data_IF_219549320686
#
_entry.id   IF_219549320686
#
_cell.length_a   1.000
_cell.length_b   1.000
_cell.length_c   1.000
_cell.angle_alpha   90.00
_cell.angle_beta   90.00
_cell.angle_gamma   90.00
#
_symmetry.space_group_name_H-M   'P 1'
#
loop_
_entity.id
_entity.type
_entity.pdbx_description
1 polymer ?
2 non-polymer ?
3 non-polymer ?
4 non-polymer ?
5 water ?
#
# COMPACT_ATOMS: atom_id res chain seq x y z
N UNK A 1 -5.99 -9.76 -16.51
CA UNK A 1 -4.60 -9.89 -16.01
C UNK A 1 -4.37 -11.30 -15.53
N UNK A 2 -3.27 -11.92 -15.96
CA UNK A 2 -2.82 -13.20 -15.46
C UNK A 2 -2.21 -13.06 -14.06
N UNK A 3 -1.67 -11.89 -13.74
CA UNK A 3 -0.86 -11.68 -12.54
C UNK A 3 -0.65 -10.18 -12.30
N UNK A 4 -0.81 -9.73 -11.05
CA UNK A 4 -0.62 -8.33 -10.73
C UNK A 4 0.41 -8.17 -9.62
N UNK A 5 1.48 -7.42 -9.89
CA UNK A 5 2.52 -7.12 -8.92
C UNK A 5 2.21 -5.83 -8.20
N UNK A 6 1.37 -4.98 -8.81
CA UNK A 6 1.13 -3.63 -8.29
C UNK A 6 -0.33 -3.41 -7.95
N UNK A 7 -0.55 -2.47 -7.01
CA UNK A 7 -1.88 -2.00 -6.64
C UNK A 7 -1.87 -0.48 -6.40
N UNK A 8 -2.91 0.22 -6.86
CA UNK A 8 -2.90 1.66 -6.72
C UNK A 8 -4.16 2.07 -5.97
N UNK A 9 -4.26 3.36 -5.62
CA UNK A 9 -5.54 3.93 -5.25
C UNK A 9 -6.07 4.75 -6.44
N UNK A 10 -7.23 4.31 -6.95
CA UNK A 10 -7.88 4.97 -8.07
C UNK A 10 -8.90 5.97 -7.52
N UNK A 11 -8.58 7.26 -7.64
CA UNK A 11 -9.41 8.33 -7.09
C UNK A 11 -10.77 8.36 -7.79
N UNK A 12 -10.80 7.92 -9.05
CA UNK A 12 -12.05 7.67 -9.74
C UNK A 12 -11.79 7.27 -11.20
N UNK A 13 -12.68 6.47 -11.84
CA UNK A 13 -13.96 6.06 -11.25
C UNK A 13 -14.03 4.84 -10.34
N UNK A 14 -12.91 4.39 -9.77
CA UNK A 14 -12.98 3.20 -8.91
C UNK A 14 -13.24 3.58 -7.45
N UNK A 15 -12.77 4.79 -7.08
CA UNK A 15 -12.76 5.27 -5.70
C UNK A 15 -12.42 4.08 -4.80
N UNK A 16 -11.35 3.35 -5.13
CA UNK A 16 -10.91 2.20 -4.36
C UNK A 16 -9.52 1.71 -4.80
N UNK A 17 -9.05 0.69 -4.07
CA UNK A 17 -7.76 0.07 -4.33
C UNK A 17 -7.96 -0.92 -5.48
N UNK A 18 -7.04 -0.88 -6.45
CA UNK A 18 -7.15 -1.66 -7.68
C UNK A 18 -5.74 -2.10 -8.07
N UNK A 19 -5.64 -3.21 -8.85
CA UNK A 19 -4.40 -3.57 -9.55
C UNK A 19 -3.97 -2.44 -10.47
N UNK A 20 -2.70 -2.06 -10.43
CA UNK A 20 -2.26 -0.91 -11.19
C UNK A 20 -1.36 -1.35 -12.33
N UNK A 21 -1.16 -0.46 -13.29
CA UNK A 21 -0.27 -0.69 -14.43
C UNK A 21 0.96 0.21 -14.33
N UNK A 22 2.13 -0.35 -14.59
CA UNK A 22 3.36 0.42 -14.54
C UNK A 22 3.64 1.08 -15.90
N UNK A 23 4.16 2.30 -15.84
CA UNK A 23 4.56 3.06 -17.01
C UNK A 23 5.92 3.66 -16.74
N UNK A 24 6.62 3.98 -17.84
CA UNK A 24 7.96 4.56 -17.78
C UNK A 24 8.07 5.59 -18.90
N UNK A 25 8.84 6.65 -18.66
CA UNK A 25 9.03 7.63 -19.70
C UNK A 25 10.33 8.39 -19.44
N UNK A 26 10.89 8.94 -20.51
CA UNK A 26 12.03 9.83 -20.38
C UNK A 26 11.64 10.98 -19.46
N UNK A 27 12.46 11.25 -18.46
CA UNK A 27 12.19 12.32 -17.51
C UNK A 27 12.62 13.67 -18.07
N UNK A 28 13.08 13.70 -19.32
CA UNK A 28 13.40 14.96 -19.97
C UNK A 28 12.23 15.35 -20.89
N UNK A 29 11.96 14.59 -21.96
CA UNK A 29 10.92 14.94 -22.92
C UNK A 29 9.51 14.54 -22.45
N UNK A 30 9.41 13.73 -21.39
CA UNK A 30 8.18 13.07 -20.96
C UNK A 30 7.51 12.31 -22.10
N UNK A 31 8.27 11.53 -22.87
CA UNK A 31 7.70 10.69 -23.91
C UNK A 31 7.84 9.24 -23.49
N UNK A 32 7.05 8.39 -24.14
CA UNK A 32 7.12 6.94 -23.97
C UNK A 32 8.24 6.39 -24.86
N UNK A 33 9.44 7.00 -24.78
CA UNK A 33 10.55 6.66 -25.69
C UNK A 33 11.87 6.40 -24.95
N UNK A 34 11.81 6.14 -23.63
CA UNK A 34 13.02 5.69 -22.94
C UNK A 34 13.09 4.18 -23.03
N UNK A 35 14.18 3.65 -23.64
CA UNK A 35 14.60 2.27 -23.46
C UNK A 35 15.49 2.18 -22.22
N UNK A 36 15.10 1.32 -21.28
CA UNK A 36 15.90 1.10 -20.09
C UNK A 36 17.07 0.16 -20.43
N UNK A 37 18.27 0.45 -19.90
CA UNK A 37 19.36 -0.51 -19.98
C UNK A 37 18.92 -1.82 -19.34
N UNK A 38 18.24 -1.69 -18.19
CA UNK A 38 17.86 -2.80 -17.33
C UNK A 38 16.51 -2.43 -16.73
N UNK A 39 15.61 -3.42 -16.64
CA UNK A 39 14.27 -3.21 -16.09
C UNK A 39 14.29 -3.10 -14.58
N UNK A 40 13.23 -2.56 -13.95
CA UNK A 40 13.14 -2.49 -12.49
C UNK A 40 13.05 -3.87 -11.85
N UNK A 41 13.60 -3.97 -10.64
CA UNK A 41 13.64 -5.22 -9.91
C UNK A 41 13.04 -5.06 -8.51
N UNK A 42 12.75 -3.84 -8.09
CA UNK A 42 12.22 -3.57 -6.77
C UNK A 42 11.55 -2.20 -6.75
N UNK A 43 10.80 -1.93 -5.68
CA UNK A 43 10.02 -0.71 -5.55
C UNK A 43 10.91 0.54 -5.59
N UNK A 44 12.10 0.49 -5.00
CA UNK A 44 13.00 1.64 -5.07
C UNK A 44 13.28 2.07 -6.52
N UNK A 45 13.44 1.10 -7.44
CA UNK A 45 13.80 1.36 -8.84
C UNK A 45 12.74 2.28 -9.45
N UNK A 46 11.49 2.14 -9.03
CA UNK A 46 10.39 2.89 -9.62
C UNK A 46 9.94 4.08 -8.75
N UNK A 47 10.38 4.16 -7.49
CA UNK A 47 9.93 5.22 -6.59
C UNK A 47 11.00 6.29 -6.37
N UNK A 48 12.28 6.01 -6.66
CA UNK A 48 13.30 7.01 -6.42
C UNK A 48 13.69 7.66 -7.75
N UNK A 49 13.61 9.01 -7.84
CA UNK A 49 13.79 9.73 -9.11
C UNK A 49 15.18 9.55 -9.70
N UNK A 50 15.21 9.36 -11.02
CA UNK A 50 16.43 9.25 -11.80
C UNK A 50 17.31 8.07 -11.39
N UNK A 51 16.76 7.11 -10.63
CA UNK A 51 17.50 5.94 -10.21
C UNK A 51 17.85 5.00 -11.38
N UNK A 52 17.08 5.11 -12.47
CA UNK A 52 17.17 4.19 -13.57
C UNK A 52 17.38 4.93 -14.88
N UNK A 53 18.29 4.39 -15.68
CA UNK A 53 18.80 5.11 -16.82
C UNK A 53 18.53 4.28 -18.07
N UNK A 54 18.35 4.97 -19.19
CA UNK A 54 18.30 4.37 -20.51
C UNK A 54 18.82 5.35 -21.56
N UNK A 55 18.39 5.12 -22.81
CA UNK A 55 18.57 6.06 -23.92
C UNK A 55 17.19 6.43 -24.43
N UNK A 56 16.88 7.73 -24.42
CA UNK A 56 15.64 8.25 -25.02
C UNK A 56 15.74 8.21 -26.55
N UNK A 57 14.85 7.41 -27.17
CA UNK A 57 14.91 7.00 -28.56
C UNK A 57 14.48 8.13 -29.51
N UNK A 58 13.91 9.21 -28.98
CA UNK A 58 13.70 10.41 -29.79
C UNK A 58 14.99 10.78 -30.51
N UNK A 59 14.96 10.97 -31.86
CA UNK A 59 16.15 11.37 -32.61
C UNK A 59 16.92 12.51 -31.96
N UNK A 60 16.18 13.53 -31.48
CA UNK A 60 16.78 14.76 -31.00
C UNK A 60 16.38 15.00 -29.54
N UNK A 61 16.51 13.96 -28.69
CA UNK A 61 16.44 14.11 -27.24
C UNK A 61 17.60 13.33 -26.59
N UNK A 62 18.29 13.97 -25.60
CA UNK A 62 19.44 13.36 -24.93
C UNK A 62 19.21 12.80 -23.52
N UNK A 63 17.95 12.84 -23.06
CA UNK A 63 17.62 12.35 -21.73
C UNK A 63 17.98 10.87 -21.59
N UNK A 64 18.57 10.53 -20.44
CA UNK A 64 18.96 9.17 -20.13
C UNK A 64 18.32 8.65 -18.84
N UNK A 65 17.58 9.50 -18.11
CA UNK A 65 16.85 9.12 -16.89
C UNK A 65 15.44 8.63 -17.22
N UNK A 66 14.99 7.58 -16.52
CA UNK A 66 13.60 7.14 -16.56
C UNK A 66 12.78 7.79 -15.44
N UNK A 67 11.49 7.98 -15.74
CA UNK A 67 10.49 8.35 -14.76
C UNK A 67 9.31 7.38 -14.81
N UNK A 68 9.08 6.70 -13.68
CA UNK A 68 8.04 5.69 -13.61
C UNK A 68 6.79 6.33 -13.02
N UNK A 69 5.63 5.85 -13.47
CA UNK A 69 4.37 6.22 -12.86
C UNK A 69 3.43 5.03 -13.01
N UNK A 70 2.24 5.13 -12.39
CA UNK A 70 1.25 4.06 -12.33
C UNK A 70 -0.13 4.55 -12.74
N UNK A 71 -0.97 3.60 -13.12
CA UNK A 71 -2.33 3.88 -13.52
C UNK A 71 -3.21 2.79 -12.95
N UNK A 72 -4.49 3.13 -12.72
CA UNK A 72 -5.49 2.12 -12.42
C UNK A 72 -5.56 1.12 -13.57
N UNK A 73 -5.87 -0.14 -13.25
CA UNK A 73 -5.80 -1.19 -14.24
C UNK A 73 -7.17 -1.79 -14.52
N UNK A 74 -8.19 -1.30 -13.83
CA UNK A 74 -9.52 -1.87 -13.93
C UNK A 74 -10.28 -1.33 -15.13
N UNK A 75 -9.67 -0.45 -15.94
CA UNK A 75 -10.37 0.19 -17.06
C UNK A 75 -9.41 1.08 -17.83
N UNK A 76 -9.79 1.54 -19.05
CA UNK A 76 -8.98 2.50 -19.78
C UNK A 76 -8.63 3.72 -18.92
N UNK A 77 -7.49 4.37 -19.26
CA UNK A 77 -7.03 5.62 -18.68
C UNK A 77 -6.21 6.37 -19.73
N UNK A 78 -6.20 7.72 -19.63
CA UNK A 78 -5.43 8.51 -20.59
C UNK A 78 -3.95 8.29 -20.32
N UNK A 79 -3.15 8.62 -21.34
CA UNK A 79 -1.73 8.24 -21.42
C UNK A 79 -1.07 8.51 -20.07
N UNK A 80 -1.53 9.57 -19.40
CA UNK A 80 -1.14 9.99 -18.06
C UNK A 80 -2.34 10.45 -17.23
N UNK A 81 -3.14 9.47 -16.78
CA UNK A 81 -3.98 9.60 -15.60
C UNK A 81 -3.41 8.76 -14.46
N UNK A 82 -2.69 9.44 -13.57
CA UNK A 82 -1.82 8.78 -12.62
C UNK A 82 -2.60 8.32 -11.39
N UNK A 83 -2.30 7.13 -10.91
CA UNK A 83 -2.74 6.71 -9.58
C UNK A 83 -1.54 6.56 -8.64
N UNK A 84 -1.78 6.77 -7.34
CA UNK A 84 -0.73 6.60 -6.33
C UNK A 84 -0.51 5.11 -6.08
N UNK A 85 0.76 4.73 -6.15
CA UNK A 85 1.20 3.36 -5.90
C UNK A 85 1.16 3.07 -4.40
N UNK A 86 0.42 2.02 -4.05
CA UNK A 86 0.37 1.57 -2.67
C UNK A 86 1.43 0.50 -2.49
N UNK A 87 2.67 0.94 -2.31
CA UNK A 87 3.81 0.07 -2.52
C UNK A 87 3.98 -0.97 -1.42
N UNK A 88 3.17 -0.90 -0.36
CA UNK A 88 3.26 -1.89 0.70
C UNK A 88 2.45 -3.13 0.33
N UNK A 89 1.57 -2.98 -0.66
CA UNK A 89 0.59 -3.99 -1.00
C UNK A 89 1.25 -4.96 -1.97
N UNK A 90 1.06 -6.24 -1.74
CA UNK A 90 1.72 -7.20 -2.57
C UNK A 90 0.79 -8.39 -2.76
N UNK A 91 0.89 -8.97 -3.95
CA UNK A 91 0.30 -10.26 -4.22
C UNK A 91 1.02 -11.31 -3.41
N UNK A 92 0.24 -12.17 -2.73
CA UNK A 92 0.76 -13.15 -1.79
C UNK A 92 1.01 -14.45 -2.55
N UNK A 93 2.06 -14.43 -3.37
CA UNK A 93 2.36 -15.52 -4.29
C UNK A 93 3.07 -16.69 -3.58
N UNK A 94 3.40 -16.56 -2.29
CA UNK A 94 4.00 -17.67 -1.56
C UNK A 94 3.11 -18.15 -0.41
N UNK A 95 1.84 -17.73 -0.41
CA UNK A 95 0.80 -18.27 0.46
C UNK A 95 1.17 -18.09 1.92
N UNK A 96 1.66 -16.91 2.27
CA UNK A 96 2.05 -16.64 3.65
C UNK A 96 0.80 -16.35 4.46
N UNK A 97 0.75 -16.90 5.69
CA UNK A 97 -0.39 -16.64 6.54
C UNK A 97 -0.32 -15.23 7.11
N UNK A 98 -1.47 -14.70 7.51
CA UNK A 98 -1.57 -13.32 7.98
C UNK A 98 -1.26 -13.29 9.48
N UNK A 99 -0.62 -12.23 9.93
CA UNK A 99 -0.20 -12.13 11.32
C UNK A 99 -1.39 -12.17 12.29
N UNK A 100 -2.60 -11.73 11.90
CA UNK A 100 -3.71 -11.53 12.82
C UNK A 100 -4.86 -12.52 12.60
N UNK A 101 -5.28 -12.80 11.35
CA UNK A 101 -6.30 -13.83 11.16
C UNK A 101 -5.76 -15.22 10.86
N UNK A 102 -4.49 -15.31 10.45
CA UNK A 102 -3.78 -16.57 10.20
C UNK A 102 -4.27 -17.32 8.95
N UNK A 103 -5.17 -16.73 8.14
CA UNK A 103 -5.57 -17.31 6.87
C UNK A 103 -4.55 -16.94 5.80
N UNK A 104 -4.64 -17.60 4.64
CA UNK A 104 -3.87 -17.24 3.47
C UNK A 104 -4.77 -16.38 2.56
N UNK A 105 -4.38 -15.13 2.34
CA UNK A 105 -5.19 -14.19 1.58
C UNK A 105 -4.35 -13.52 0.49
N UNK A 106 -4.99 -12.80 -0.44
CA UNK A 106 -4.24 -12.02 -1.42
C UNK A 106 -5.12 -10.93 -2.01
N UNK A 107 -4.65 -9.68 -2.13
CA UNK A 107 -3.31 -9.28 -1.70
C UNK A 107 -3.14 -9.05 -0.19
N UNK A 108 -1.89 -8.79 0.20
CA UNK A 108 -1.53 -8.53 1.59
C UNK A 108 -0.80 -7.19 1.68
N UNK A 109 -0.71 -6.67 2.91
CA UNK A 109 0.14 -5.52 3.22
C UNK A 109 1.33 -6.02 4.05
N UNK A 110 2.52 -5.56 3.64
CA UNK A 110 3.77 -5.97 4.24
C UNK A 110 4.37 -4.77 4.95
N UNK A 111 4.37 -4.78 6.29
CA UNK A 111 4.98 -3.67 7.02
C UNK A 111 6.46 -3.61 6.70
N UNK A 112 7.05 -2.41 6.83
CA UNK A 112 8.48 -2.19 6.67
C UNK A 112 9.15 -2.15 8.03
N UNK A 113 8.70 -2.96 8.99
CA UNK A 113 9.52 -3.33 10.13
C UNK A 113 10.60 -4.30 9.64
N UNK A 114 11.61 -4.59 10.47
CA UNK A 114 12.70 -5.45 10.03
C UNK A 114 12.14 -6.83 9.68
N UNK A 115 11.13 -7.28 10.44
CA UNK A 115 10.58 -8.61 10.26
C UNK A 115 9.72 -8.71 9.01
N UNK A 116 9.35 -7.56 8.42
CA UNK A 116 8.50 -7.49 7.25
C UNK A 116 7.24 -8.32 7.49
N UNK A 117 6.48 -7.96 8.55
CA UNK A 117 5.28 -8.67 8.94
C UNK A 117 4.19 -8.53 7.87
N UNK A 118 3.41 -9.60 7.69
CA UNK A 118 2.39 -9.67 6.65
C UNK A 118 0.99 -9.63 7.27
N UNK A 119 0.15 -8.74 6.77
CA UNK A 119 -1.26 -8.70 7.18
C UNK A 119 -2.13 -8.58 5.94
N UNK A 120 -3.27 -9.30 5.92
CA UNK A 120 -4.20 -9.26 4.81
C UNK A 120 -4.91 -7.90 4.82
N UNK A 121 -5.52 -7.56 3.68
CA UNK A 121 -6.17 -6.27 3.52
C UNK A 121 -7.43 -6.17 4.37
N UNK A 122 -8.05 -7.31 4.69
CA UNK A 122 -9.22 -7.32 5.56
C UNK A 122 -8.79 -6.92 6.98
N UNK A 123 -7.74 -7.58 7.48
CA UNK A 123 -7.27 -7.26 8.82
C UNK A 123 -6.66 -5.85 8.86
N UNK A 124 -6.16 -5.34 7.73
CA UNK A 124 -5.56 -4.01 7.77
C UNK A 124 -6.67 -2.99 7.98
N UNK A 125 -7.72 -3.11 7.16
CA UNK A 125 -8.94 -2.35 7.32
C UNK A 125 -9.33 -2.34 8.79
N UNK A 126 -9.59 -3.52 9.36
CA UNK A 126 -10.10 -3.64 10.72
C UNK A 126 -9.14 -3.02 11.71
N UNK A 127 -7.84 -3.26 11.47
CA UNK A 127 -6.78 -2.70 12.31
C UNK A 127 -6.96 -1.19 12.32
N UNK A 128 -7.01 -0.58 11.15
CA UNK A 128 -7.27 0.85 11.03
C UNK A 128 -8.57 1.27 11.74
N UNK A 129 -9.68 0.57 11.47
CA UNK A 129 -10.96 0.88 12.10
C UNK A 129 -10.85 0.84 13.62
N UNK A 130 -10.27 -0.22 14.15
CA UNK A 130 -10.16 -0.37 15.60
C UNK A 130 -9.40 0.82 16.16
N UNK A 131 -8.23 1.10 15.58
CA UNK A 131 -7.29 2.09 16.08
C UNK A 131 -7.85 3.52 16.00
N UNK A 132 -8.82 3.75 15.11
CA UNK A 132 -9.57 5.01 15.10
C UNK A 132 -10.44 5.13 16.35
N UNK A 133 -11.47 4.28 16.38
CA UNK A 133 -12.44 4.18 17.48
C UNK A 133 -11.74 4.28 18.83
N UNK A 134 -10.50 3.80 18.91
CA UNK A 134 -9.86 3.73 20.20
C UNK A 134 -8.79 4.81 20.31
N UNK A 135 -8.80 5.80 19.39
CA UNK A 135 -7.79 6.84 19.35
C UNK A 135 -6.39 6.24 19.54
N UNK A 136 -6.00 5.29 18.69
CA UNK A 136 -4.75 4.57 18.92
C UNK A 136 -3.76 4.81 17.78
N UNK A 137 -4.03 5.83 16.95
CA UNK A 137 -3.06 6.24 15.96
C UNK A 137 -1.87 6.86 16.67
N UNK A 138 -0.74 6.99 15.97
CA UNK A 138 0.50 7.47 16.52
C UNK A 138 0.90 8.71 15.73
N UNK A 139 1.34 9.77 16.43
CA UNK A 139 1.71 11.01 15.78
C UNK A 139 3.18 10.94 15.41
N UNK A 140 3.56 11.63 14.32
CA UNK A 140 4.96 11.92 14.02
C UNK A 140 5.01 13.29 13.35
N UNK A 141 5.91 14.21 13.79
CA UNK A 141 5.91 15.58 13.28
C UNK A 141 5.93 15.70 11.76
N UNK A 142 6.77 14.89 11.10
CA UNK A 142 6.99 15.04 9.67
C UNK A 142 5.98 14.24 8.85
N UNK A 143 4.90 13.75 9.49
CA UNK A 143 3.94 12.85 8.84
C UNK A 143 2.51 13.16 9.25
N UNK A 144 2.32 13.45 10.54
CA UNK A 144 1.00 13.46 11.13
C UNK A 144 0.68 12.11 11.76
N UNK A 145 -0.57 11.68 11.60
CA UNK A 145 -0.98 10.46 12.27
C UNK A 145 -0.86 9.29 11.30
N UNK A 146 -0.30 8.19 11.84
CA UNK A 146 -0.14 6.94 11.11
C UNK A 146 -0.30 5.74 12.04
N UNK A 147 0.08 4.56 11.54
CA UNK A 147 0.05 3.33 12.32
C UNK A 147 1.36 2.58 12.09
N UNK A 148 1.86 1.88 13.12
CA UNK A 148 3.04 1.04 12.95
C UNK A 148 2.58 -0.35 12.53
N UNK A 149 3.54 -1.27 12.52
CA UNK A 149 3.30 -2.70 12.40
C UNK A 149 2.37 -3.13 13.52
N UNK A 150 1.51 -4.09 13.19
CA UNK A 150 0.47 -4.50 14.11
C UNK A 150 1.10 -5.26 15.26
N UNK A 151 2.36 -5.71 15.09
CA UNK A 151 3.08 -6.55 16.05
C UNK A 151 3.89 -5.71 17.04
N UNK A 152 4.02 -4.41 16.78
CA UNK A 152 4.58 -3.46 17.73
C UNK A 152 6.03 -3.12 17.43
N UNK A 153 6.44 -3.35 16.17
CA UNK A 153 7.83 -3.24 15.74
C UNK A 153 8.15 -1.77 15.51
N UNK A 154 9.31 -1.27 16.01
CA UNK A 154 9.70 0.13 15.78
C UNK A 154 10.13 0.52 14.36
N UNK A 155 10.21 1.83 14.13
CA UNK A 155 10.43 2.42 12.82
C UNK A 155 9.57 1.73 11.75
N UNK A 156 8.31 1.44 12.08
CA UNK A 156 7.44 0.74 11.14
C UNK A 156 6.21 1.57 10.77
N UNK A 157 6.22 2.86 11.08
CA UNK A 157 5.15 3.75 10.67
C UNK A 157 5.04 3.73 9.15
N UNK A 158 3.81 3.61 8.68
CA UNK A 158 3.44 3.82 7.29
C UNK A 158 3.68 5.29 6.93
N UNK A 159 4.50 5.53 5.90
CA UNK A 159 4.87 6.87 5.48
C UNK A 159 3.93 7.31 4.38
N UNK A 160 3.70 6.46 3.37
CA UNK A 160 2.78 6.82 2.28
C UNK A 160 1.34 6.65 2.78
N UNK A 161 0.74 7.77 3.19
CA UNK A 161 -0.52 7.77 3.92
C UNK A 161 -1.72 7.44 3.03
N UNK A 162 -1.52 7.39 1.72
CA UNK A 162 -2.58 6.94 0.83
C UNK A 162 -2.89 5.48 1.09
N UNK A 163 -2.04 4.75 1.80
CA UNK A 163 -2.41 3.40 2.22
C UNK A 163 -3.65 3.37 3.12
N UNK A 164 -3.98 4.46 3.78
CA UNK A 164 -5.21 4.53 4.55
C UNK A 164 -6.43 4.73 3.65
N UNK A 165 -6.23 4.89 2.34
CA UNK A 165 -7.40 4.98 1.48
C UNK A 165 -8.06 3.61 1.39
N UNK A 166 -7.41 2.60 1.96
CA UNK A 166 -7.96 1.25 2.11
C UNK A 166 -9.16 1.27 3.06
N UNK A 167 -9.56 2.44 3.58
CA UNK A 167 -10.64 2.40 4.56
C UNK A 167 -12.00 2.74 3.96
N UNK A 168 -12.08 3.16 2.70
CA UNK A 168 -13.36 3.59 2.17
C UNK A 168 -13.66 5.01 2.65
N UNK A 169 -14.57 5.71 1.95
CA UNK A 169 -14.54 7.16 1.98
C UNK A 169 -14.66 7.67 3.42
N UNK A 170 -15.51 7.02 4.21
CA UNK A 170 -15.94 7.58 5.47
C UNK A 170 -14.88 7.32 6.53
N UNK A 171 -14.50 6.05 6.71
CA UNK A 171 -13.42 5.73 7.62
C UNK A 171 -12.23 6.61 7.25
N UNK A 172 -12.01 6.78 5.95
CA UNK A 172 -10.92 7.64 5.51
C UNK A 172 -11.09 9.07 6.00
N UNK A 173 -12.30 9.59 5.93
CA UNK A 173 -12.59 10.95 6.36
C UNK A 173 -12.41 11.09 7.87
N UNK A 174 -12.92 10.14 8.66
CA UNK A 174 -12.60 10.11 10.08
C UNK A 174 -11.09 10.32 10.24
N UNK A 175 -10.31 9.55 9.46
CA UNK A 175 -8.87 9.52 9.60
C UNK A 175 -8.26 10.91 9.39
N UNK A 176 -8.85 11.69 8.48
CA UNK A 176 -8.33 13.00 8.15
C UNK A 176 -8.69 14.03 9.20
N UNK A 177 -9.77 13.79 9.96
CA UNK A 177 -10.19 14.62 11.08
C UNK A 177 -9.25 14.41 12.27
N UNK A 178 -8.52 13.28 12.30
CA UNK A 178 -8.01 12.71 13.55
C UNK A 178 -7.09 13.69 14.25
N UNK A 179 -6.17 14.31 13.51
CA UNK A 179 -5.27 15.28 14.10
C UNK A 179 -6.00 16.44 14.76
N UNK A 180 -7.01 16.98 14.04
CA UNK A 180 -7.83 18.09 14.50
C UNK A 180 -8.59 17.75 15.77
N UNK A 181 -9.13 16.53 15.84
CA UNK A 181 -9.85 16.07 17.02
C UNK A 181 -8.90 15.95 18.20
N UNK A 182 -7.70 15.46 17.89
CA UNK A 182 -6.67 15.17 18.86
C UNK A 182 -6.24 16.48 19.51
N UNK A 183 -6.27 17.54 18.71
CA UNK A 183 -5.85 18.83 19.20
C UNK A 183 -6.77 19.22 20.35
N UNK A 184 -8.07 19.26 20.06
CA UNK A 184 -9.11 19.56 21.03
C UNK A 184 -8.94 18.68 22.27
N UNK A 185 -8.92 17.36 22.11
CA UNK A 185 -8.79 16.47 23.24
C UNK A 185 -7.57 16.87 24.07
N UNK A 186 -6.41 17.06 23.42
CA UNK A 186 -5.14 17.33 24.08
C UNK A 186 -5.21 18.63 24.89
N UNK A 187 -6.25 19.44 24.64
CA UNK A 187 -6.57 20.58 25.46
C UNK A 187 -7.77 20.32 26.38
N UNK A 188 -7.95 19.09 26.86
CA UNK A 188 -9.03 18.77 27.80
C UNK A 188 -10.44 19.02 27.26
N UNK A 189 -10.59 19.34 25.98
CA UNK A 189 -11.90 19.46 25.32
C UNK A 189 -12.52 18.08 25.04
N UNK A 190 -13.62 18.06 24.26
CA UNK A 190 -14.43 16.86 24.09
C UNK A 190 -15.10 16.81 22.71
N UNK A 191 -15.38 15.59 22.20
CA UNK A 191 -16.07 15.37 20.92
C UNK A 191 -17.55 15.06 21.12
N UNK A 192 -18.39 15.61 20.24
CA UNK A 192 -19.83 15.43 20.32
C UNK A 192 -20.20 13.94 20.16
N UNK A 193 -20.85 13.30 21.16
CA UNK A 193 -21.16 11.87 21.04
C UNK A 193 -22.20 11.53 19.98
N UNK A 194 -22.89 12.55 19.45
CA UNK A 194 -23.93 12.31 18.46
C UNK A 194 -23.33 11.67 17.23
N UNK A 195 -23.77 10.44 16.87
CA UNK A 195 -23.30 9.79 15.64
C UNK A 195 -23.51 10.65 14.41
N UNK A 196 -22.42 10.86 13.66
CA UNK A 196 -22.46 11.64 12.43
C UNK A 196 -21.97 13.07 12.62
N UNK A 197 -21.83 13.49 13.88
CA UNK A 197 -21.43 14.85 14.18
C UNK A 197 -19.97 14.83 14.66
N UNK A 198 -19.73 14.37 15.89
CA UNK A 198 -18.38 14.25 16.39
C UNK A 198 -17.56 15.55 16.32
N UNK A 199 -18.24 16.72 16.32
CA UNK A 199 -17.60 18.03 16.28
C UNK A 199 -16.81 18.31 17.54
N UNK A 200 -15.83 19.22 17.44
CA UNK A 200 -14.91 19.55 18.52
C UNK A 200 -15.45 20.67 19.43
N UNK A 201 -15.34 20.46 20.75
CA UNK A 201 -15.88 21.37 21.76
C UNK A 201 -14.90 21.50 22.92
N UNK A 202 -14.85 22.72 23.48
CA UNK A 202 -14.00 23.05 24.60
C UNK A 202 -14.80 23.78 25.69
N UNK A 203 -15.57 23.09 26.56
CA UNK A 203 -16.20 23.73 27.71
C UNK A 203 -15.18 24.03 28.83
N UNK A 204 -15.62 24.69 29.91
CA UNK A 204 -14.80 24.78 31.10
C UNK A 204 -14.69 23.40 31.72
N UNK A 205 -13.47 22.93 32.10
CA UNK A 205 -13.27 21.53 32.50
C UNK A 205 -14.01 21.02 33.73
N UNK A 206 -14.63 21.93 34.49
CA UNK A 206 -15.40 21.55 35.68
C UNK A 206 -16.90 21.72 35.43
N UNK A 207 -17.34 21.51 34.17
CA UNK A 207 -18.74 21.47 33.79
C UNK A 207 -19.12 20.10 33.24
N UNK A 208 -20.08 19.44 33.91
CA UNK A 208 -20.52 18.11 33.52
C UNK A 208 -21.47 18.20 32.32
N UNK A 209 -22.01 19.39 32.07
CA UNK A 209 -22.91 19.57 30.95
C UNK A 209 -22.19 20.19 29.77
N UNK A 210 -22.48 19.69 28.57
CA UNK A 210 -21.81 20.18 27.37
C UNK A 210 -22.79 20.21 26.20
N UNK A 211 -22.92 21.39 25.61
CA UNK A 211 -23.87 21.61 24.53
C UNK A 211 -23.08 21.86 23.25
N UNK A 212 -23.56 21.31 22.12
CA UNK A 212 -22.86 21.31 20.85
C UNK A 212 -23.38 22.45 19.97
N UNK A 213 -22.82 23.67 20.16
CA UNK A 213 -23.33 24.90 19.56
C UNK A 213 -22.20 25.80 19.08
N UNK A 219 -22.94 23.12 16.25
CA UNK A 219 -22.94 21.78 15.66
C UNK A 219 -24.35 21.27 15.38
N UNK A 220 -24.85 20.41 16.29
CA UNK A 220 -26.12 19.71 16.07
C UNK A 220 -27.09 19.89 17.24
N UNK A 221 -26.70 20.65 18.27
CA UNK A 221 -27.59 21.00 19.37
C UNK A 221 -27.47 20.09 20.60
N UNK A 222 -26.74 18.98 20.48
CA UNK A 222 -26.76 17.95 21.51
C UNK A 222 -26.20 18.54 22.79
N UNK A 223 -27.05 18.63 23.83
CA UNK A 223 -26.57 18.73 25.20
C UNK A 223 -26.23 17.31 25.64
N UNK A 224 -25.07 17.11 26.29
CA UNK A 224 -24.78 15.83 26.91
C UNK A 224 -23.99 16.02 28.21
N UNK A 225 -24.05 15.02 29.09
CA UNK A 225 -23.18 14.93 30.23
C UNK A 225 -21.85 14.40 29.73
N UNK A 226 -20.74 15.07 30.11
CA UNK A 226 -19.45 14.71 29.54
C UNK A 226 -18.92 13.41 30.15
N UNK A 227 -19.24 13.14 31.43
CA UNK A 227 -18.64 11.98 32.08
C UNK A 227 -19.14 10.71 31.37
N UNK A 228 -20.39 10.73 30.90
CA UNK A 228 -21.01 9.51 30.39
C UNK A 228 -21.54 9.64 28.95
N UNK A 229 -21.41 10.82 28.36
CA UNK A 229 -21.62 11.00 26.93
C UNK A 229 -23.07 10.81 26.47
N UNK A 230 -23.99 10.49 27.40
CA UNK A 230 -25.42 10.47 27.10
C UNK A 230 -25.96 11.91 27.08
N UNK A 231 -27.21 12.10 26.66
CA UNK A 231 -27.89 13.38 26.71
C UNK A 231 -28.11 13.81 28.15
N UNK A 232 -28.11 15.14 28.40
CA UNK A 232 -27.83 15.70 29.72
C UNK A 232 -28.91 15.34 30.73
N UNK A 233 -28.50 14.63 31.78
CA UNK A 233 -29.35 14.25 32.91
C UNK A 233 -29.00 15.21 34.03
N UNK A 234 -30.03 15.72 34.72
CA UNK A 234 -29.85 16.61 35.86
C UNK A 234 -29.48 15.78 37.09
N UNK A 235 -29.65 14.46 36.99
CA UNK A 235 -29.29 13.56 38.07
C UNK A 235 -27.79 13.29 38.13
N UNK A 236 -27.42 12.12 38.65
CA UNK A 236 -26.10 11.55 38.45
C UNK A 236 -26.23 10.51 37.32
N UNK A 237 -25.10 9.94 36.88
CA UNK A 237 -25.07 9.15 35.66
C UNK A 237 -25.67 7.75 35.88
N UNK A 253 -1.26 -10.03 19.45
CA UNK A 253 -0.60 -10.75 18.32
C UNK A 253 0.17 -11.95 18.85
N UNK A 254 -0.26 -13.15 18.39
CA UNK A 254 0.35 -14.40 18.80
C UNK A 254 1.76 -14.42 18.24
N UNK A 255 2.64 -15.12 18.97
CA UNK A 255 4.07 -15.10 18.70
C UNK A 255 4.38 -15.93 17.47
N UNK A 256 3.79 -17.14 17.38
CA UNK A 256 4.00 -17.99 16.21
C UNK A 256 3.52 -17.24 14.96
N UNK A 257 2.31 -16.66 15.05
CA UNK A 257 1.68 -15.96 13.94
C UNK A 257 2.64 -14.89 13.41
N UNK A 258 3.09 -14.00 14.29
CA UNK A 258 4.15 -13.09 13.91
C UNK A 258 5.30 -13.82 13.20
N UNK A 259 5.88 -14.87 13.80
CA UNK A 259 7.02 -15.59 13.23
C UNK A 259 6.70 -16.10 11.82
N UNK A 260 5.43 -16.47 11.61
CA UNK A 260 5.08 -17.10 10.35
C UNK A 260 4.77 -16.03 9.31
N UNK A 261 4.15 -14.94 9.74
CA UNK A 261 3.73 -13.88 8.84
C UNK A 261 4.88 -12.91 8.69
N UNK A 262 5.97 -13.40 8.08
CA UNK A 262 7.14 -12.61 7.74
C UNK A 262 7.39 -12.77 6.26
N UNK A 263 7.48 -11.65 5.51
CA UNK A 263 7.68 -11.71 4.07
C UNK A 263 8.81 -12.66 3.68
N UNK A 264 9.99 -12.45 4.29
CA UNK A 264 11.21 -13.16 3.91
C UNK A 264 11.37 -14.50 4.67
N UNK A 265 10.36 -15.01 5.38
CA UNK A 265 10.55 -16.25 6.13
C UNK A 265 10.67 -17.46 5.20
N UNK A 266 11.40 -18.49 5.64
CA UNK A 266 11.55 -19.71 4.85
C UNK A 266 10.22 -20.45 4.72
N UNK A 267 9.90 -20.87 3.49
CA UNK A 267 8.57 -21.39 3.19
C UNK A 267 8.67 -22.81 2.67
N UNK A 268 7.50 -23.49 2.63
CA UNK A 268 7.30 -24.79 2.01
C UNK A 268 7.55 -24.70 0.51
N UNK A 269 7.21 -25.75 -0.24
CA UNK A 269 7.27 -25.72 -1.70
C UNK A 269 5.87 -25.65 -2.29
N UNK A 270 5.59 -24.55 -3.02
CA UNK A 270 4.30 -24.30 -3.69
C UNK A 270 4.25 -25.00 -5.05
N UNK A 271 3.15 -24.79 -5.79
CA UNK A 271 3.05 -25.20 -7.18
C UNK A 271 4.17 -24.50 -7.95
N UNK A 272 4.15 -23.15 -7.95
CA UNK A 272 5.13 -22.33 -8.68
C UNK A 272 6.51 -22.42 -8.01
N UNK A 273 7.42 -23.11 -8.71
CA UNK A 273 8.73 -23.49 -8.23
C UNK A 273 9.66 -22.28 -8.20
N UNK A 274 10.95 -22.50 -7.89
CA UNK A 274 11.96 -21.45 -7.98
C UNK A 274 13.04 -21.82 -9.00
N UNK A 275 12.87 -22.96 -9.67
CA UNK A 275 13.52 -23.24 -10.95
C UNK A 275 12.44 -23.55 -12.00
N UNK A 276 12.54 -22.93 -13.17
CA UNK A 276 11.57 -23.15 -14.24
C UNK A 276 12.27 -23.35 -15.58
N UNK A 277 11.74 -24.23 -16.46
CA UNK A 277 12.42 -24.55 -17.72
C UNK A 277 12.18 -23.41 -18.69
N UNK A 278 13.23 -23.03 -19.43
CA UNK A 278 13.06 -22.05 -20.48
C UNK A 278 11.92 -22.55 -21.38
N UNK A 279 10.97 -21.68 -21.75
CA UNK A 279 9.93 -22.02 -22.72
C UNK A 279 10.39 -22.50 -24.09
N UNK A 280 11.60 -22.12 -24.54
CA UNK A 280 12.08 -22.54 -25.84
C UNK A 280 12.87 -23.85 -25.69
N UNK A 281 14.01 -23.78 -24.98
CA UNK A 281 14.98 -24.84 -24.98
C UNK A 281 14.64 -25.86 -23.89
N UNK A 282 14.11 -25.41 -22.74
CA UNK A 282 13.65 -26.30 -21.69
C UNK A 282 14.71 -26.57 -20.62
N UNK A 283 15.87 -25.92 -20.76
CA UNK A 283 16.91 -25.95 -19.75
C UNK A 283 16.42 -25.25 -18.48
N UNK A 284 16.63 -25.83 -17.27
CA UNK A 284 16.20 -25.18 -16.03
C UNK A 284 16.93 -23.87 -15.79
N UNK A 285 16.20 -22.84 -15.34
CA UNK A 285 16.73 -21.49 -15.20
C UNK A 285 16.53 -21.07 -13.74
N UNK A 286 17.56 -20.47 -13.13
CA UNK A 286 17.38 -19.83 -11.84
C UNK A 286 17.02 -18.37 -12.12
N UNK A 287 16.15 -17.81 -11.27
CA UNK A 287 15.87 -16.38 -11.23
C UNK A 287 16.62 -15.74 -10.07
N UNK A 288 17.30 -14.61 -10.33
CA UNK A 288 18.31 -14.09 -9.41
C UNK A 288 18.04 -12.64 -9.03
N UNK A 289 16.76 -12.26 -9.11
CA UNK A 289 16.30 -11.00 -8.55
C UNK A 289 14.85 -10.77 -8.91
N UNK A 290 14.37 -9.53 -8.70
CA UNK A 290 12.96 -9.22 -8.72
C UNK A 290 12.36 -9.08 -10.12
N UNK A 291 13.18 -8.73 -11.13
CA UNK A 291 12.64 -8.46 -12.46
C UNK A 291 12.05 -9.74 -13.04
N UNK A 292 10.87 -9.63 -13.65
CA UNK A 292 10.18 -10.76 -14.22
C UNK A 292 10.67 -11.08 -15.64
N UNK A 293 11.36 -10.11 -16.26
CA UNK A 293 11.97 -10.27 -17.58
C UNK A 293 13.19 -11.19 -17.51
N UNK A 294 13.12 -12.37 -18.13
CA UNK A 294 14.22 -13.31 -18.09
C UNK A 294 14.95 -13.30 -19.43
N UNK A 295 16.23 -13.65 -19.40
CA UNK A 295 16.99 -13.86 -20.63
C UNK A 295 17.66 -15.21 -20.45
N UNK A 296 17.29 -16.18 -21.29
CA UNK A 296 17.78 -17.54 -21.19
C UNK A 296 19.29 -17.53 -21.32
N UNK A 297 20.02 -18.14 -20.36
CA UNK A 297 21.47 -18.04 -20.32
C UNK A 297 22.14 -18.79 -21.46
N UNK A 298 21.48 -19.86 -21.95
CA UNK A 298 22.00 -20.68 -23.03
C UNK A 298 22.42 -19.81 -24.21
N UNK A 299 23.72 -19.89 -24.63
CA UNK A 299 24.24 -19.09 -25.74
C UNK A 299 23.45 -19.23 -27.04
N UNK A 300 22.87 -20.42 -27.23
CA UNK A 300 22.26 -20.82 -28.50
C UNK A 300 20.74 -20.66 -28.47
N UNK A 301 20.20 -20.10 -27.37
CA UNK A 301 18.78 -19.80 -27.23
C UNK A 301 18.57 -18.30 -27.04
N UNK A 302 18.87 -17.78 -25.83
CA UNK A 302 18.78 -16.35 -25.53
C UNK A 302 17.33 -15.86 -25.65
N UNK A 303 16.34 -16.69 -25.31
CA UNK A 303 14.97 -16.20 -25.35
C UNK A 303 14.75 -15.22 -24.19
N UNK A 304 13.99 -14.16 -24.48
CA UNK A 304 13.52 -13.23 -23.45
C UNK A 304 12.06 -13.56 -23.13
N UNK A 305 11.78 -13.87 -21.87
CA UNK A 305 10.48 -14.40 -21.52
C UNK A 305 10.08 -13.90 -20.14
N UNK A 306 8.78 -13.99 -19.82
CA UNK A 306 8.28 -13.65 -18.51
C UNK A 306 8.28 -14.88 -17.61
N UNK A 307 8.90 -14.72 -16.44
CA UNK A 307 9.12 -15.77 -15.46
C UNK A 307 7.83 -16.46 -15.03
N UNK A 308 6.80 -15.62 -14.85
CA UNK A 308 5.50 -16.01 -14.38
C UNK A 308 4.65 -16.63 -15.51
N UNK A 309 4.59 -15.96 -16.66
CA UNK A 309 3.61 -16.33 -17.66
C UNK A 309 4.12 -17.45 -18.59
N UNK A 310 5.46 -17.66 -18.63
CA UNK A 310 6.07 -18.68 -19.46
C UNK A 310 5.90 -18.36 -20.94
N UNK A 311 6.24 -17.13 -21.34
CA UNK A 311 5.93 -16.66 -22.67
C UNK A 311 6.94 -15.60 -23.10
N UNK A 312 7.06 -15.32 -24.42
CA UNK A 312 7.97 -14.27 -24.86
C UNK A 312 7.62 -13.01 -24.07
N UNK A 313 8.63 -12.21 -23.73
CA UNK A 313 8.44 -10.95 -23.03
C UNK A 313 7.70 -9.92 -23.89
N UNK A 314 6.98 -9.01 -23.22
CA UNK A 314 6.02 -8.13 -23.88
C UNK A 314 5.55 -7.04 -22.92
N UNK A 315 4.86 -6.01 -23.48
CA UNK A 315 4.49 -4.79 -22.79
C UNK A 315 3.35 -5.01 -21.78
N UNK A 316 2.65 -6.15 -21.87
CA UNK A 316 1.59 -6.44 -20.93
C UNK A 316 2.17 -6.85 -19.59
N UNK A 317 3.07 -7.85 -19.65
CA UNK A 317 3.86 -8.29 -18.50
C UNK A 317 4.65 -7.14 -17.87
N UNK A 318 5.28 -6.29 -18.70
CA UNK A 318 5.92 -5.07 -18.25
C UNK A 318 4.92 -4.27 -17.43
N UNK A 319 3.74 -4.03 -18.02
CA UNK A 319 2.70 -3.24 -17.41
C UNK A 319 2.26 -3.83 -16.07
N UNK A 320 2.03 -5.14 -16.05
CA UNK A 320 1.32 -5.78 -14.96
C UNK A 320 2.24 -6.31 -13.88
N UNK A 321 3.48 -6.66 -14.24
CA UNK A 321 4.34 -7.31 -13.26
C UNK A 321 5.79 -7.26 -13.75
N UNK A 322 6.26 -6.06 -14.07
CA UNK A 322 7.62 -5.90 -14.55
C UNK A 322 8.57 -6.45 -13.49
N UNK A 323 8.19 -6.25 -12.23
CA UNK A 323 8.90 -6.91 -11.15
C UNK A 323 7.87 -7.43 -10.17
N UNK A 324 8.35 -8.31 -9.28
CA UNK A 324 7.59 -8.72 -8.12
C UNK A 324 8.47 -8.54 -6.89
N UNK A 325 7.85 -8.32 -5.74
CA UNK A 325 8.54 -8.38 -4.47
C UNK A 325 8.61 -9.86 -4.08
#
# INVERSE_FOLDING_TARGET
>A
SIYNSFYVYCKGPCQRVQPGKLRVQCSTCRQATLTLTQGPSCWDDVLIPNRMSGECQSPHCPGTSAEFFFKCGAHPTSDKETSVALHLIATNSRNITCITCTDVRSPVLVFQCNSRHVICLDCFHLYCVTRLNDRQFVHDPQLGYSLPCVAGCPNSLIKELHHFRILGEEQYNRYQQYGAEECVLQMGGVLCPRPGCGAGLLPEPDCRKVTCEGGNGLGCGFAFCRECKEAYHEGECSAVFENLYFQSQAYRVDERAAEQARWEAASKETIKKTTKPCPRCHVPVEKNGGCMHMKCPQPQCRLEWCWNCGCEWNRVCMGDHWFDV
#
